data_IF_566895950174
#
_entry.id   IF_566895950174
#
_cell.length_a   1.000
_cell.length_b   1.000
_cell.length_c   1.000
_cell.angle_alpha   90.00
_cell.angle_beta   90.00
_cell.angle_gamma   90.00
#
_symmetry.space_group_name_H-M   'P 1'
#
loop_
_entity.id
_entity.type
_entity.pdbx_description
1 polymer ?
#
# COMPACT_ATOMS: atom_id res chain seq x y z
N UNK A 1 9.96 1.77 19.57
CA UNK A 1 10.62 2.74 18.46
C UNK A 1 11.14 2.35 17.90
N UNK A 2 11.25 2.30 16.66
CA UNK A 2 12.84 1.89 15.97
C UNK A 2 13.05 3.28 15.50
N UNK A 3 14.76 2.92 15.30
CA UNK A 3 15.16 4.06 14.84
C UNK A 3 15.52 5.00 15.65
N UNK A 4 15.11 5.20 16.98
CA UNK A 4 14.99 6.50 18.28
C UNK A 4 13.93 7.06 17.92
N UNK A 5 12.85 6.75 16.85
CA UNK A 5 11.84 7.79 16.56
C UNK A 5 10.45 7.26 17.06
N UNK A 6 9.69 8.27 17.90
CA UNK A 6 8.46 8.34 18.04
C UNK A 6 7.52 8.27 17.49
N UNK A 7 6.13 7.51 17.69
CA UNK A 7 5.00 7.78 16.86
C UNK A 7 4.10 7.59 17.58
N UNK A 8 2.74 7.61 17.16
CA UNK A 8 1.52 8.14 17.87
C UNK A 8 0.43 6.36 17.06
N UNK A 9 0.35 6.14 18.89
CA UNK A 9 -0.55 4.42 18.68
C UNK A 9 -1.86 4.84 18.35
N UNK A 10 -1.63 3.98 17.22
CA UNK A 10 -3.25 3.92 16.53
C UNK A 10 -3.70 2.64 16.01
N UNK A 11 -2.60 1.68 16.33
CA UNK A 11 -3.02 0.03 15.87
C UNK A 11 -3.08 -0.95 16.95
N UNK A 12 -3.26 -2.11 16.96
CA UNK A 12 -2.87 -2.39 17.55
C UNK A 12 -1.89 -3.68 16.98
N UNK A 13 -0.28 -3.90 17.50
CA UNK A 13 0.38 -4.46 17.08
C UNK A 13 0.69 -5.70 17.55
N UNK A 14 1.49 -6.71 17.14
CA UNK A 14 1.58 -7.48 16.43
C UNK A 14 0.60 -7.52 15.03
N UNK A 15 0.41 -7.28 13.80
CA UNK A 15 -0.74 -8.14 13.01
C UNK A 15 -0.52 -9.47 12.72
N UNK A 16 -1.66 -10.17 12.42
CA UNK A 16 -1.36 -11.71 12.62
C UNK A 16 -0.27 -12.20 11.22
N UNK A 17 0.54 -12.88 11.21
CA UNK A 17 1.02 -13.61 10.15
C UNK A 17 0.54 -15.04 10.33
N UNK A 18 -0.64 -15.75 9.02
CA UNK A 18 -1.13 -16.76 8.77
C UNK A 18 -0.74 -17.33 7.89
N UNK A 19 -0.95 -18.67 8.32
CA UNK A 19 -0.57 -19.67 7.51
C UNK A 19 -1.73 -20.04 6.69
N UNK A 20 -1.56 -20.14 5.15
CA UNK A 20 -2.84 -20.49 4.24
C UNK A 20 -2.62 -22.23 3.60
N UNK A 21 -3.53 -22.46 4.54
CA UNK A 21 -3.57 -24.13 4.28
C UNK A 21 -4.40 -24.25 2.50
N UNK A 22 -5.56 -23.61 2.42
CA UNK A 22 -6.37 -24.27 1.05
C UNK A 22 -5.16 -23.50 0.03
N UNK A 23 -4.71 -22.08 0.29
CA UNK A 23 -4.02 -21.66 -1.33
C UNK A 23 -2.59 -22.35 -1.31
N UNK A 24 -1.98 -23.12 0.09
CA UNK A 24 -0.69 -23.46 0.04
C UNK A 24 -0.29 -24.99 -0.81
N UNK A 25 -1.38 -25.77 -0.32
CA UNK A 25 -2.20 -27.03 -1.09
C UNK A 25 -2.44 -26.83 -2.68
N UNK A 26 -3.46 -25.77 -3.32
CA UNK A 26 -3.41 -25.19 -4.70
C UNK A 26 -2.07 -24.97 -5.08
N UNK A 27 -1.30 -24.21 -4.55
CA UNK A 27 -0.25 -24.16 -5.42
C UNK A 27 0.96 -24.84 -5.19
N UNK A 28 1.28 -25.88 -4.48
CA UNK A 28 2.24 -26.07 -4.00
C UNK A 28 3.24 -25.53 -3.12
N UNK A 29 3.29 -24.45 -2.70
CA UNK A 29 3.92 -23.98 -1.48
C UNK A 29 3.37 -23.75 -0.39
N UNK A 30 4.41 -23.18 0.25
CA UNK A 30 3.95 -22.90 1.71
C UNK A 30 3.67 -21.38 2.17
N UNK A 31 2.48 -21.07 1.79
CA UNK A 31 2.17 -19.79 1.73
C UNK A 31 1.16 -18.96 2.95
N UNK A 32 1.91 -17.83 3.40
CA UNK A 32 1.63 -17.36 4.27
C UNK A 32 1.55 -15.52 3.95
N UNK A 33 0.60 -14.98 5.10
CA UNK A 33 -0.23 -13.85 4.50
C UNK A 33 -0.10 -12.96 5.94
N UNK A 34 1.04 -11.59 6.16
CA UNK A 34 1.02 -10.94 7.20
C UNK A 34 -0.21 -9.78 6.70
N UNK A 35 -1.06 -9.83 7.94
CA UNK A 35 -2.30 -9.06 7.48
C UNK A 35 -2.55 -7.66 8.04
N UNK A 36 -2.42 -7.07 7.26
CA UNK A 36 -2.15 -5.62 6.99
C UNK A 36 -3.62 -5.06 6.75
N UNK A 37 -3.77 -5.42 6.22
CA UNK A 37 -5.52 -5.09 6.07
C UNK A 37 -6.18 -5.04 7.27
N UNK A 38 -6.02 -6.16 8.28
CA UNK A 38 -6.91 -5.89 9.60
C UNK A 38 -5.90 -5.25 10.53
N UNK A 39 -5.70 -3.31 10.48
CA UNK A 39 -5.02 -2.64 11.19
C UNK A 39 -6.61 -1.33 11.57
N UNK A 40 -7.53 -1.69 11.08
CA UNK A 40 -8.90 -1.47 12.04
C UNK A 40 -9.47 -0.20 11.24
N UNK A 41 -8.66 1.21 11.58
CA UNK A 41 -8.78 2.60 11.32
C UNK A 41 -9.63 2.30 9.97
N UNK A 42 -10.33 2.96 9.51
CA UNK A 42 -11.16 4.03 8.20
C UNK A 42 -10.82 2.16 7.48
N UNK A 43 -11.18 1.22 7.66
CA UNK A 43 -11.41 0.00 7.11
C UNK A 43 -9.79 -0.63 7.05
N UNK A 44 -9.05 -0.24 7.60
CA UNK A 44 -7.63 -0.89 7.68
C UNK A 44 -6.47 -0.86 6.52
N UNK A 45 -5.05 -1.41 6.44
CA UNK A 45 -4.69 -0.82 5.16
C UNK A 45 -3.01 -0.83 5.69
N UNK A 46 -1.81 -1.38 5.17
CA UNK A 46 -0.53 -0.24 5.63
C UNK A 46 -0.27 1.13 5.27
N UNK A 47 -1.11 1.92 4.89
CA UNK A 47 -0.94 3.04 5.09
C UNK A 47 -1.22 3.86 7.05
N UNK A 48 -1.78 2.94 7.51
CA UNK A 48 -1.96 3.51 8.76
C UNK A 48 -0.63 2.70 9.74
N UNK A 49 0.54 2.29 9.52
CA UNK A 49 1.57 1.85 9.82
C UNK A 49 2.62 3.13 9.53
N UNK A 50 2.65 3.94 8.33
CA UNK A 50 3.41 4.77 8.36
C UNK A 50 2.81 6.14 8.58
N UNK A 51 1.44 6.28 8.84
CA UNK A 51 0.55 7.38 9.63
C UNK A 51 1.05 7.64 10.86
N UNK A 52 1.24 6.80 11.52
CA UNK A 52 1.56 6.47 12.85
C UNK A 52 2.83 7.00 13.42
N UNK A 53 3.73 7.32 12.32
CA UNK A 53 4.99 8.27 12.48
C UNK A 53 4.73 9.79 11.51
N UNK A 54 3.96 9.44 10.59
CA UNK A 54 3.86 11.21 10.09
C UNK A 54 2.89 11.88 10.96
N UNK A 55 1.93 11.44 11.69
CA UNK A 55 1.15 12.11 12.23
C UNK A 55 1.71 12.67 13.73
N UNK A 56 3.15 12.05 14.05
CA UNK A 56 3.56 12.31 14.96
C UNK A 56 4.56 13.51 14.64
N UNK A 57 5.10 13.66 13.38
CA UNK A 57 5.76 14.61 12.84
C UNK A 57 5.14 15.93 12.78
N UNK A 58 3.71 15.73 12.54
CA UNK A 58 2.77 16.38 11.83
C UNK A 58 2.06 17.07 12.98
N UNK A 59 1.95 16.61 14.70
CA UNK A 59 1.67 17.07 15.92
C UNK A 59 2.76 17.54 16.47
N UNK A 60 4.43 17.27 16.19
CA UNK A 60 5.25 18.20 16.74
C UNK A 60 5.41 19.51 15.65
N UNK A 61 5.00 19.56 14.81
CA UNK A 61 4.86 21.15 14.09
C UNK A 61 4.04 21.63 13.87
N UNK A 62 2.91 21.40 14.97
CA UNK A 62 1.55 22.11 15.27
C UNK A 62 0.61 22.28 14.11
N UNK A 63 0.65 21.11 13.16
CA UNK A 63 -0.51 20.71 12.25
C UNK A 63 -1.99 20.58 12.52
N UNK A 64 -2.73 22.08 11.87
CA UNK A 64 -4.30 21.88 11.96
C UNK A 64 -4.59 20.69 11.03
N UNK A 65 -4.19 20.84 10.13
CA UNK A 65 -4.77 20.16 8.86
C UNK A 65 -3.60 19.19 7.94
N UNK A 66 -3.99 18.01 7.32
CA UNK A 66 -2.84 17.21 6.74
C UNK A 66 -3.82 17.33 5.09
N UNK A 67 -3.01 17.39 4.53
CA UNK A 67 -3.06 17.66 2.62
C UNK A 67 -2.11 16.23 2.13
N UNK A 68 -2.81 15.41 1.55
CA UNK A 68 -2.24 14.64 0.69
C UNK A 68 -2.65 14.34 -0.69
N UNK A 69 -2.34 13.33 -1.57
CA UNK A 69 -2.12 12.92 -3.09
C UNK A 69 -2.23 11.82 -3.58
N UNK A 70 -2.93 11.75 -4.30
CA UNK A 70 -3.00 10.36 -4.66
C UNK A 70 -4.32 10.44 -6.04
N UNK A 71 -4.51 8.94 -6.41
CA UNK A 71 -5.48 8.73 -7.38
C UNK A 71 -7.08 8.97 -6.85
N UNK A 72 -7.73 9.35 -7.61
CA UNK A 72 -9.19 9.63 -6.93
C UNK A 72 -9.49 8.27 -6.24
N UNK A 73 -9.10 6.82 -6.29
CA UNK A 73 -9.72 5.97 -5.20
C UNK A 73 -8.46 5.60 -4.31
N UNK A 74 -7.50 6.75 -3.61
CA UNK A 74 -6.82 6.59 -3.29
C UNK A 74 -6.59 5.76 -1.75
N UNK A 75 -6.30 4.43 -1.23
CA UNK A 75 -6.66 3.96 -0.15
C UNK A 75 -5.42 4.91 1.07
N UNK A 76 -4.40 5.66 0.69
CA UNK A 76 -3.77 6.36 1.09
C UNK A 76 -4.45 7.77 1.29
N UNK A 77 -5.17 8.65 0.73
CA UNK A 77 -6.07 9.10 1.11
C UNK A 77 -7.35 9.08 2.12
N UNK A 78 -7.76 8.07 1.97
CA UNK A 78 -8.91 7.41 3.06
C UNK A 78 -8.12 7.36 4.12
N UNK A 79 -7.16 6.63 4.42
CA UNK A 79 -6.46 6.32 5.78
C UNK A 79 -6.30 7.86 6.51
N UNK A 80 -5.61 8.64 5.62
CA UNK A 80 -4.99 10.20 6.08
C UNK A 80 -6.27 10.77 6.12
N UNK A 81 -7.61 11.16 5.65
CA UNK A 81 -8.86 11.08 5.95
C UNK A 81 -9.55 10.50 7.32
N UNK A 82 -9.21 9.18 7.48
CA UNK A 82 -9.51 8.50 8.68
C UNK A 82 -8.79 9.05 10.09
N UNK A 83 -7.20 8.97 9.66
CA UNK A 83 -6.14 9.38 10.87
C UNK A 83 -6.88 11.13 11.17
N UNK A 84 -6.73 11.60 10.18
CA UNK A 84 -7.00 13.35 10.63
C UNK A 84 -8.53 13.58 11.43
N UNK A 85 -9.86 12.69 11.03
CA UNK A 85 -10.91 12.65 11.50
C UNK A 85 -11.13 12.10 13.05
N UNK A 86 -9.97 11.05 13.47
CA UNK A 86 -9.61 10.78 14.73
C UNK A 86 -8.83 11.64 15.36
N UNK A 87 -8.29 12.37 14.93
CA UNK A 87 -7.64 13.47 15.70
C UNK A 87 -8.03 15.04 15.55
N UNK A 88 -9.05 15.44 15.32
CA UNK A 88 -9.73 16.29 14.89
C UNK A 88 -9.10 17.58 14.04
N UNK A 89 -8.38 16.80 13.10
CA UNK A 89 -8.00 17.68 11.71
C UNK A 89 -8.69 17.38 10.69
N UNK A 90 -8.33 19.16 10.17
CA UNK A 90 -9.08 18.98 8.68
C UNK A 90 -7.87 18.40 7.57
N UNK A 91 -8.62 17.97 7.06
CA UNK A 91 -7.72 16.73 5.83
C UNK A 91 -8.08 16.94 4.41
N UNK A 92 -7.65 17.26 3.15
CA UNK A 92 -7.87 17.72 1.84
C UNK A 92 -7.30 16.42 1.51
N UNK A 93 -7.61 16.07 0.34
CA UNK A 93 -7.08 15.10 -0.66
C UNK A 93 -7.13 15.65 -2.01
N UNK A 94 -5.68 15.91 -2.85
CA UNK A 94 -5.78 16.22 -4.10
C UNK A 94 -5.43 15.04 -5.19
N UNK A 95 -6.54 15.03 -5.94
CA UNK A 95 -6.35 14.22 -7.23
C UNK A 95 -6.38 14.22 -8.68
N UNK A 96 -5.80 13.77 -9.45
CA UNK A 96 -5.49 14.12 -10.88
C UNK A 96 -6.14 12.75 -11.52
N UNK A 97 -7.41 13.56 -12.39
CA UNK A 97 -8.48 12.04 -13.17
C UNK A 97 -9.60 12.97 -13.49
N UNK A 98 -10.63 11.87 -13.66
CA UNK A 98 -11.56 12.14 -13.74
C UNK A 98 -12.82 11.78 -12.92
N UNK A 99 -13.36 12.57 -12.54
CA UNK A 99 -15.14 12.05 -11.35
C UNK A 99 -15.76 11.43 -12.13
N UNK A 100 -15.45 10.11 -10.73
CA UNK A 100 -16.39 8.79 -11.54
C UNK A 100 -18.12 8.65 -11.78
N UNK A 101 -18.51 10.37 -11.49
CA UNK A 101 -19.98 10.39 -11.82
C UNK A 101 -20.56 9.92 -10.70
N UNK A 102 -20.14 8.80 -9.90
CA UNK A 102 -20.72 8.28 -8.25
C UNK A 102 -19.68 8.73 -6.95
N UNK A 103 -20.42 8.71 -5.68
CA UNK A 103 -19.76 8.74 -4.45
C UNK A 103 -19.27 7.46 -4.39
N UNK A 104 -18.38 6.27 -4.23
CA UNK A 104 -18.34 5.22 -4.25
C UNK A 104 -16.79 4.65 -3.47
N UNK A 105 -16.72 3.63 -3.12
CA UNK A 105 -15.10 2.99 -2.35
C UNK A 105 -14.69 4.19 -1.92
N UNK A 106 -13.94 4.46 -1.81
CA UNK A 106 -12.42 5.24 -1.11
C UNK A 106 -13.24 6.52 -1.26
N UNK A 107 -13.47 7.58 -2.67
CA UNK A 107 -14.32 8.65 -2.21
C UNK A 107 -15.34 8.55 -1.77
N UNK A 108 -15.97 8.02 -1.81
CA UNK A 108 -17.46 8.08 -0.84
C UNK A 108 -16.69 8.03 0.91
N UNK A 109 -15.99 6.97 0.72
CA UNK A 109 -15.45 7.02 2.56
C UNK A 109 -14.52 8.45 2.92
N UNK A 110 -13.79 8.89 1.95
CA UNK A 110 -13.03 10.08 2.26
C UNK A 110 -13.97 11.45 2.79
N UNK A 111 -14.97 11.26 1.93
CA UNK A 111 -15.77 12.55 2.07
C UNK A 111 -17.14 12.05 3.57
N UNK A 112 -17.02 11.10 3.78
CA UNK A 112 -17.69 10.85 4.99
C UNK A 112 -16.98 10.76 6.03
N UNK A 113 -15.55 10.46 6.28
CA UNK A 113 -14.44 11.41 7.44
C UNK A 113 -14.62 12.53 7.44
N UNK A 114 -15.15 13.09 6.29
CA UNK A 114 -14.78 15.04 6.38
C UNK A 114 -13.57 15.42 5.53
N UNK A 115 -13.20 14.60 4.65
CA UNK A 115 -11.95 15.01 4.13
C UNK A 115 -12.29 15.57 2.88
N UNK A 116 -12.16 17.04 2.53
CA UNK A 116 -12.11 17.78 1.40
C UNK A 116 -11.53 16.87 0.29
N UNK A 117 -12.13 16.61 -0.87
CA UNK A 117 -11.44 15.99 -1.91
C UNK A 117 -11.56 16.87 -3.20
N UNK A 118 -10.31 17.18 -3.94
CA UNK A 118 -10.09 18.35 -5.08
C UNK A 118 -9.39 17.44 -6.16
N UNK A 119 -10.94 17.16 -7.03
CA UNK A 119 -10.09 16.20 -8.45
C UNK A 119 -9.76 17.46 -9.62
N UNK A 120 -8.66 17.13 -9.92
CA UNK A 120 -8.23 18.47 -11.18
C UNK A 120 -8.56 17.37 -12.43
N UNK A 121 -8.81 17.13 -13.43
CA UNK A 121 -9.06 16.84 -14.84
C UNK A 121 -7.15 16.80 -15.38
N UNK A 122 -6.97 15.07 -15.63
CA UNK A 122 -5.66 15.34 -16.42
C UNK A 122 -5.64 16.60 -17.72
N UNK A 123 -4.50 17.12 -17.23
CA UNK A 123 -4.16 18.14 -18.57
C UNK A 123 -3.38 17.74 -20.04
N UNK A 124 -2.88 16.51 -19.46
CA UNK A 124 -2.20 15.63 -20.76
C UNK A 124 -0.59 15.86 -20.18
N UNK A 125 -0.13 17.22 -19.21
CA UNK A 125 1.34 17.17 -18.96
C UNK A 125 1.91 15.73 -17.88
N UNK A 126 2.90 16.04 -17.87
CA UNK A 126 3.56 15.12 -16.85
C UNK A 126 2.92 14.98 -15.38
N UNK A 127 1.85 14.00 -15.07
CA UNK A 127 1.70 13.77 -13.76
C UNK A 127 2.48 14.72 -12.45
N UNK A 128 3.50 14.23 -12.18
CA UNK A 128 4.47 14.98 -11.13
C UNK A 128 4.27 16.66 -11.24
N UNK A 129 4.33 17.40 -12.74
CA UNK A 129 4.07 18.68 -12.62
C UNK A 129 2.77 19.20 -11.89
N UNK A 130 1.86 18.22 -12.34
CA UNK A 130 0.45 18.52 -12.59
C UNK A 130 -0.26 18.73 -10.65
N UNK A 131 0.70 17.53 -9.63
CA UNK A 131 0.52 17.54 -8.70
C UNK A 131 1.35 18.35 -7.78
N UNK A 132 2.54 18.74 -8.17
CA UNK A 132 3.43 19.63 -7.68
C UNK A 132 2.24 21.42 -7.56
N UNK A 133 1.84 21.44 -8.97
CA UNK A 133 0.99 22.54 -8.87
C UNK A 133 0.08 22.64 -8.15
N UNK A 134 -0.85 21.45 -8.17
CA UNK A 134 -2.35 21.07 -7.41
C UNK A 134 -1.76 21.71 -5.88
N UNK A 135 -0.72 20.83 -5.34
CA UNK A 135 -0.36 20.60 -3.67
C UNK A 135 -0.29 22.29 -3.40
N UNK A 136 0.60 22.78 -4.38
CA UNK A 136 1.13 24.47 -3.94
C UNK A 136 0.06 24.97 -3.85
N UNK A 137 -0.64 25.03 -4.82
CA UNK A 137 -2.11 26.18 -4.53
C UNK A 137 -3.07 26.00 -3.46
N UNK A 138 -3.17 24.51 -3.54
CA UNK A 138 -4.24 23.75 -2.69
C UNK A 138 -3.30 24.70 -0.81
N UNK A 139 -2.34 24.08 -0.79
CA UNK A 139 -1.39 24.71 0.23
C UNK A 139 -1.60 25.81 0.93
N UNK A 140 -1.66 26.82 -0.27
CA UNK A 140 -1.63 28.22 -0.28
C UNK A 140 -2.85 28.80 0.77
N UNK A 141 -3.98 28.22 -0.53
CA UNK A 141 -5.55 28.16 -0.11
C UNK A 141 -5.60 28.25 1.40
N UNK A 142 -5.28 27.28 2.22
CA UNK A 142 -5.77 26.76 3.34
C UNK A 142 -4.84 27.24 4.49
N UNK A 143 -3.22 27.83 4.39
CA UNK A 143 -2.68 28.46 4.91
C UNK A 143 -2.97 29.59 4.98
N UNK A 144 -3.80 30.59 3.75
CA UNK A 144 -4.55 31.67 3.45
C UNK A 144 -5.83 31.72 4.98
N UNK A 145 -6.17 31.34 4.88
CA UNK A 145 -7.41 30.66 5.77
C UNK A 145 -7.21 30.35 7.12
N UNK A 146 -5.65 30.50 7.83
CA UNK A 146 -5.22 30.04 9.26
C UNK A 146 -4.73 29.13 9.47
N UNK A 147 -5.31 27.73 8.79
CA UNK A 147 -4.17 26.37 9.25
C UNK A 147 -2.96 26.58 8.89
N UNK A 148 -2.05 25.61 9.57
CA UNK A 148 -1.09 24.83 9.64
C UNK A 148 -1.03 23.57 9.42
N UNK A 149 -0.29 23.47 7.83
CA UNK A 149 -1.07 22.67 6.87
C UNK A 149 0.46 21.40 7.03
N UNK A 150 0.30 20.43 6.73
CA UNK A 150 1.62 19.40 7.22
C UNK A 150 1.00 18.55 5.62
N UNK A 151 2.03 18.73 5.21
CA UNK A 151 2.23 17.65 3.45
C UNK A 151 2.20 16.46 3.43
N UNK A 152 1.78 15.70 3.09
CA UNK A 152 2.17 14.18 3.00
C UNK A 152 2.26 13.92 1.92
N UNK A 153 3.27 13.31 0.80
CA UNK A 153 3.39 13.00 -0.06
C UNK A 153 2.73 11.70 -0.89
N UNK A 154 2.88 11.28 -1.82
CA UNK A 154 2.27 10.40 -2.20
C UNK A 154 2.95 9.34 -2.17
N UNK A 155 1.54 8.33 -1.07
CA UNK A 155 1.26 7.14 -0.31
C UNK A 155 2.42 7.19 1.28
N UNK A 156 2.34 8.18 1.54
CA UNK A 156 3.27 8.43 2.95
C UNK A 156 4.61 8.08 2.58
N UNK A 157 5.64 8.05 1.33
CA UNK A 157 6.60 7.31 0.74
C UNK A 157 7.66 8.62 0.77
N UNK A 158 7.60 9.30 2.01
CA UNK A 158 9.37 9.68 2.72
C UNK A 158 9.72 8.93 3.32
N UNK A 159 10.79 9.43 4.07
CA UNK A 159 11.80 8.96 5.29
C UNK A 159 11.20 9.10 6.28
N UNK A 160 10.37 9.59 6.91
CA UNK A 160 9.26 9.63 7.75
C UNK A 160 8.41 8.15 8.08
N UNK A 161 7.71 8.19 6.69
CA UNK A 161 6.65 7.15 6.60
C UNK A 161 7.00 5.82 6.25
N UNK A 162 8.31 5.76 6.00
CA UNK A 162 9.32 4.33 6.10
C UNK A 162 9.08 3.28 7.09
N UNK A 163 9.55 4.43 8.16
CA UNK A 163 9.11 4.06 9.22
C UNK A 163 8.37 2.74 9.95
N UNK A 164 6.87 3.40 9.52
CA UNK A 164 6.32 2.27 9.88
C UNK A 164 5.88 0.89 9.04
N UNK A 165 6.69 0.48 8.15
CA UNK A 165 7.48 -0.46 7.20
C UNK A 165 8.60 -1.10 7.59
N UNK A 166 9.64 -0.47 7.97
CA UNK A 166 11.03 -0.80 9.05
C UNK A 166 10.34 -1.27 10.27
N UNK A 167 9.33 -0.93 10.90
CA UNK A 167 8.76 -1.68 12.16
C UNK A 167 8.30 -3.05 11.94
N UNK A 168 7.47 -3.03 11.19
CA UNK A 168 6.23 -4.26 10.37
C UNK A 168 7.69 -4.92 9.93
N UNK A 169 9.32 -4.73 9.51
CA UNK A 169 10.12 -5.71 9.07
C UNK A 169 11.08 -6.10 10.22
N UNK A 170 11.24 -5.67 11.41
CA UNK A 170 11.15 -6.05 12.90
C UNK A 170 10.39 -6.88 13.18
N UNK A 171 8.91 -6.43 13.47
CA UNK A 171 8.21 -7.73 13.77
C UNK A 171 8.06 -9.02 12.87
N UNK A 172 7.58 -8.63 11.72
CA UNK A 172 7.89 -10.04 11.36
C UNK A 172 8.82 -10.90 11.15
N UNK A 173 10.16 -10.27 11.08
CA UNK A 173 11.49 -11.07 11.85
C UNK A 173 11.49 -11.95 12.46
N UNK A 174 10.75 -11.49 14.05
CA UNK A 174 10.14 -11.97 14.70
C UNK A 174 9.12 -12.81 15.04
N UNK A 175 8.40 -12.90 13.60
CA UNK A 175 6.82 -13.68 13.68
C UNK A 175 7.54 -14.70 13.07
N UNK A 176 7.97 -15.07 12.39
CA UNK A 176 8.69 -15.85 11.02
C UNK A 176 9.51 -16.72 11.53
N UNK A 177 10.44 -15.96 12.82
CA UNK A 177 11.63 -16.96 13.77
C UNK A 177 10.85 -17.85 14.46
N UNK A 178 9.89 -17.14 15.02
CA UNK A 178 9.09 -18.13 16.21
C UNK A 178 8.09 -18.80 15.61
N UNK A 179 8.46 -18.97 14.18
CA UNK A 179 7.18 -20.07 13.08
C UNK A 179 8.54 -20.61 12.29
N UNK A 180 9.25 -20.73 12.63
CA UNK A 180 10.69 -21.70 12.39
C UNK A 180 10.21 -21.59 10.49
N UNK A 181 10.38 -20.08 9.97
CA UNK A 181 10.09 -19.47 8.42
C UNK A 181 11.03 -18.68 8.47
N UNK A 182 11.88 -18.63 9.15
CA UNK A 182 13.33 -17.26 8.59
C UNK A 182 13.81 -16.66 7.92
N UNK A 183 13.95 -17.89 6.65
CA UNK A 183 14.21 -18.04 5.75
C UNK A 183 13.33 -17.97 4.32
N UNK A 184 12.34 -17.63 4.66
CA UNK A 184 10.54 -17.02 3.80
C UNK A 184 11.21 -15.97 2.62
N UNK A 185 10.39 -16.00 1.35
CA UNK A 185 10.43 -15.11 0.79
C UNK A 185 8.89 -14.26 0.62
N UNK A 186 9.58 -12.65 1.30
CA UNK A 186 8.61 -11.55 1.20
C UNK A 186 7.88 -10.98 -0.11
N UNK A 187 6.72 -10.68 -0.04
CA UNK A 187 6.55 -10.25 -1.54
C UNK A 187 5.29 -9.56 -1.07
N UNK A 188 5.74 -7.79 -1.45
CA UNK A 188 4.97 -7.12 -1.52
C UNK A 188 4.44 -6.64 -2.71
N UNK A 189 3.48 -5.29 -2.57
CA UNK A 189 3.11 -4.92 -3.90
C UNK A 189 3.99 -3.53 -3.96
N UNK A 190 4.61 -3.37 -5.17
CA UNK A 190 5.38 -1.92 -5.21
C UNK A 190 4.85 -1.34 -6.11
N UNK A 191 4.22 0.00 -5.43
CA UNK A 191 3.69 1.22 -5.80
C UNK A 191 3.83 2.67 -5.61
N UNK A 192 4.38 2.98 -4.65
CA UNK A 192 5.01 4.62 -3.89
C UNK A 192 6.75 4.32 -3.60
N UNK A 193 6.38 2.72 -3.50
CA UNK A 193 7.83 2.14 -2.98
C UNK A 193 7.61 2.63 -1.38
N UNK A 194 6.94 3.13 -0.26
CA UNK A 194 7.75 3.46 0.93
C UNK A 194 7.46 1.93 1.62
N UNK A 195 6.65 1.08 1.27
CA UNK A 195 6.39 0.25 1.91
C UNK A 195 7.39 -1.14 1.66
N UNK A 196 7.94 -1.05 0.36
CA UNK A 196 8.86 -1.95 0.14
C UNK A 196 10.03 -1.84 0.47
N UNK A 197 10.63 0.00 0.76
CA UNK A 197 11.84 0.38 1.22
C UNK A 197 11.48 0.64 3.05
N UNK A 198 10.56 0.10 3.51
CA UNK A 198 10.84 0.28 4.67
C UNK A 198 10.72 -1.16 5.16
N UNK A 199 10.29 -1.93 4.60
CA UNK A 199 10.67 -3.53 4.74
C UNK A 199 11.98 -3.80 4.13
N UNK A 200 12.57 -3.27 2.99
CA UNK A 200 14.10 -3.51 2.80
C UNK A 200 15.07 -2.61 3.72
N UNK A 201 15.00 -1.52 3.91
CA UNK A 201 15.70 -1.29 5.19
C UNK A 201 15.91 -2.19 6.76
N UNK A 202 14.12 -2.01 6.72
CA UNK A 202 14.23 -3.55 8.09
C UNK A 202 15.15 -4.43 8.13
N UNK A 203 14.85 -5.59 6.98
CA UNK A 203 15.37 -6.29 6.87
C UNK A 203 17.25 -6.24 6.68
N UNK A 204 17.64 -5.23 6.09
CA UNK A 204 18.81 -5.37 6.17
C UNK A 204 19.81 -5.13 7.01
N UNK A 205 19.27 -3.58 7.97
CA UNK A 205 19.70 -2.74 9.15
C UNK A 205 19.35 -4.22 9.99
N UNK A 206 18.20 -4.67 10.40
CA UNK A 206 18.29 -6.18 11.20
C UNK A 206 19.07 -7.23 11.30
N UNK A 207 19.85 -7.29 10.13
CA UNK A 207 20.17 -8.61 9.45
C UNK A 207 19.14 -9.89 9.35
N UNK A 208 17.96 -9.42 9.24
CA UNK A 208 17.20 -10.90 8.71
C UNK A 208 17.36 -11.58 7.95
N UNK A 209 17.24 -13.05 8.27
CA UNK A 209 17.34 -14.16 7.19
C UNK A 209 15.83 -13.95 5.89
N UNK A 210 15.22 -13.11 5.70
CA UNK A 210 13.86 -12.62 5.04
C UNK A 210 14.67 -12.01 3.78
N UNK A 211 14.17 -12.88 2.59
CA UNK A 211 14.69 -12.07 1.21
C UNK A 211 13.02 -11.29 1.05
N UNK A 212 13.31 -10.21 0.21
CA UNK A 212 12.07 -9.38 0.00
C UNK A 212 11.98 -9.29 -2.11
N UNK A 213 11.22 -9.75 -1.88
CA UNK A 213 10.60 -9.22 -3.43
C UNK A 213 9.48 -8.26 -3.51
N UNK A 214 9.28 -7.47 -4.78
CA UNK A 214 8.64 -6.22 -4.79
C UNK A 214 7.40 -6.48 -6.38
N UNK A 215 6.69 -6.43 -6.24
CA UNK A 215 5.27 -6.64 -7.31
C UNK A 215 5.19 -5.11 -8.17
N UNK A 216 5.71 -5.03 -9.23
CA UNK A 216 5.39 -3.65 -9.72
C UNK A 216 3.74 -3.64 -9.91
N UNK A 217 2.71 -2.51 -9.36
CA UNK A 217 1.57 -2.28 -9.82
C UNK A 217 1.43 -1.70 -11.10
N UNK A 218 2.13 -0.61 -11.76
CA UNK A 218 2.44 0.16 -12.66
C UNK A 218 3.73 0.14 -13.26
N UNK A 219 4.07 0.56 -14.16
CA UNK A 219 4.89 1.14 -15.14
C UNK A 219 6.24 1.40 -14.04
N UNK A 220 7.25 0.27 -14.56
CA UNK A 220 8.30 0.96 -13.44
C UNK A 220 9.69 0.89 -14.82
N UNK A 221 9.52 2.28 -14.60
CA UNK A 221 10.55 2.52 -15.87
C UNK A 221 12.11 3.29 -14.75
N UNK A 222 12.77 3.82 -15.70
CA UNK A 222 13.71 4.52 -15.02
C UNK A 222 13.73 5.57 -14.26
N UNK A 223 12.70 6.52 -14.26
CA UNK A 223 12.09 7.15 -12.93
C UNK A 223 12.02 6.80 -11.86
N UNK A 224 10.79 5.31 -11.74
CA UNK A 224 11.31 4.94 -10.35
C UNK A 224 12.06 4.15 -9.98
N UNK A 225 12.70 3.45 -11.11
CA UNK A 225 14.25 3.22 -10.97
C UNK A 225 15.32 3.99 -10.14
N UNK A 226 15.30 5.26 -10.49
CA UNK A 226 15.83 6.38 -10.00
C UNK A 226 15.13 6.57 -8.21
N UNK A 227 14.12 6.85 -8.27
CA UNK A 227 13.50 7.27 -7.01
C UNK A 227 13.59 6.27 -5.89
N UNK A 228 13.40 4.80 -6.63
CA UNK A 228 14.04 3.85 -5.10
C UNK A 228 15.14 4.23 -4.79
N UNK A 229 16.30 4.24 -5.46
CA UNK A 229 17.57 4.89 -5.17
C UNK A 229 17.52 6.19 -4.37
N UNK A 230 17.31 7.08 -5.07
CA UNK A 230 17.07 8.35 -3.86
C UNK A 230 16.24 8.35 -3.09
N UNK A 231 15.32 7.24 -2.57
CA UNK A 231 14.50 6.92 -1.54
C UNK A 231 15.33 6.15 -0.31
N UNK A 232 16.08 5.73 -0.71
CA UNK A 232 16.93 4.53 0.32
C UNK A 232 18.39 5.47 0.64
N UNK A 233 18.68 6.31 -0.21
CA UNK A 233 19.77 7.04 0.35
C UNK A 233 19.66 8.18 1.47
N UNK A 234 18.11 9.03 0.78
CA UNK A 234 17.48 9.54 1.56
C UNK A 234 17.22 8.94 3.02
N UNK A 235 16.81 7.89 3.51
CA UNK A 235 16.48 7.36 4.67
C UNK A 235 17.70 6.75 5.07
N UNK A 236 19.09 6.16 4.65
CA UNK A 236 19.87 5.68 5.16
C UNK A 236 20.86 7.14 5.69
N UNK A 237 20.43 7.89 4.87
CA UNK A 237 21.42 9.21 5.61
C UNK A 237 20.59 9.63 6.33
N UNK A 238 19.72 9.97 6.17
CA UNK A 238 19.17 10.43 7.98
C UNK A 238 18.73 9.74 9.03
N UNK A 239 18.98 8.41 9.21
CA UNK A 239 18.96 7.41 9.95
C UNK A 239 20.25 7.09 10.63
N UNK A 240 20.96 7.34 9.99
CA UNK A 240 22.35 7.20 10.32
C UNK A 240 22.58 5.36 10.00
N UNK A 241 21.96 4.54 8.74
CA UNK A 241 21.97 3.35 8.53
C UNK A 241 23.63 2.60 7.73
N UNK A 242 24.00 1.61 8.18
CA UNK A 242 25.42 0.98 7.73
C UNK A 242 24.87 0.11 6.74
N UNK A 243 23.66 0.35 6.00
CA UNK A 243 23.77 -1.00 4.78
C UNK A 243 24.09 0.10 3.57
N UNK A 244 24.67 -0.43 2.06
CA UNK A 244 24.77 0.20 1.41
C UNK A 244 23.95 -1.05 0.26
N UNK A 245 23.28 -0.49 -0.85
CA UNK A 245 22.51 -0.82 -1.81
C UNK A 245 22.62 0.18 -3.02
N UNK A 246 22.06 -0.68 -4.13
CA UNK A 246 22.45 0.24 -5.49
C UNK A 246 21.03 -0.38 -6.46
N UNK A 247 20.94 0.50 -7.52
CA UNK A 247 19.77 -0.30 -8.23
C UNK A 247 19.57 -1.50 -8.33
N UNK A 248 20.59 -2.56 -8.65
CA UNK A 248 20.48 -3.87 -8.63
C UNK A 248 20.13 -4.77 -7.46
N UNK A 249 20.34 -4.36 -6.41
CA UNK A 249 19.78 -5.02 -4.98
C UNK A 249 18.57 -4.34 -4.58
N UNK A 250 17.83 -3.94 -5.24
CA UNK A 250 16.69 -4.05 -5.03
C UNK A 250 15.46 -4.77 -6.34
N UNK A 251 15.28 -5.68 -5.77
CA UNK A 251 14.33 -7.09 -5.95
C UNK A 251 13.18 -6.85 -6.55
N UNK A 252 12.75 -6.43 -7.60
CA UNK A 252 11.37 -5.94 -8.47
C UNK A 252 10.76 -6.58 -9.64
N UNK A 253 10.09 -7.21 -9.52
CA UNK A 253 9.01 -8.46 -10.27
C UNK A 253 8.51 -6.81 -11.00
N UNK A 254 9.01 -6.68 -12.67
CA UNK A 254 8.03 -5.85 -13.34
C UNK A 254 6.96 -6.09 -14.38
N UNK A 255 6.80 -7.30 -15.06
CA UNK A 255 6.43 -8.20 -15.87
C UNK A 255 5.29 -8.35 -15.29
N UNK A 256 4.92 -8.22 -14.37
CA UNK A 256 3.50 -8.45 -13.67
C UNK A 256 1.77 -6.79 -13.49
N UNK A 257 2.36 -5.92 -14.36
CA UNK A 257 1.25 -4.53 -14.31
C UNK A 257 0.23 -4.76 -14.54
N UNK A 258 -0.43 -5.82 -15.54
CA UNK A 258 -1.56 -6.24 -16.17
C UNK A 258 -1.95 -4.85 -16.77
N UNK A 259 -1.30 -4.53 -17.74
CA UNK A 259 -2.48 -3.43 -18.35
C UNK A 259 -1.72 -2.18 -17.72
N UNK A 260 -1.86 -1.77 -16.75
CA UNK A 260 -1.77 -0.63 -15.76
C UNK A 260 -2.26 0.01 -14.49
N UNK A 261 -1.80 0.96 -13.87
CA UNK A 261 -2.41 1.34 -12.35
C UNK A 261 -4.31 1.05 -12.50
N UNK A 262 -4.55 0.46 -11.66
CA UNK A 262 -5.73 0.38 -11.44
C UNK A 262 -6.98 -0.22 -12.58
N UNK A 263 -5.85 -0.94 -13.30
CA UNK A 263 -7.05 -1.14 -14.71
C UNK A 263 -7.50 -2.74 -14.16
N UNK A 264 -9.17 -2.89 -14.36
CA UNK A 264 -9.10 -4.15 -14.65
C UNK A 264 -8.08 -5.64 -15.35
N UNK A 265 -8.31 -6.74 -14.79
CA UNK A 265 -7.26 -7.90 -15.54
C UNK A 265 -8.18 -8.77 -15.10
N UNK A 266 -8.46 -9.73 -16.32
CA UNK A 266 -9.07 -11.07 -15.97
C UNK A 266 -8.10 -12.07 -14.89
N UNK A 267 -6.61 -12.11 -14.94
CA UNK A 267 -5.89 -12.73 -14.00
C UNK A 267 -6.12 -12.50 -12.35
N UNK A 268 -6.24 -10.87 -12.29
CA UNK A 268 -5.95 -10.42 -11.06
C UNK A 268 -7.43 -10.79 -10.49
N UNK A 269 -8.63 -10.69 -11.39
CA UNK A 269 -9.91 -10.80 -10.54
C UNK A 269 -9.78 -12.42 -10.28
N UNK A 270 -9.28 -13.52 -11.21
CA UNK A 270 -9.27 -15.05 -11.18
C UNK A 270 -8.33 -15.58 -9.62
N UNK A 271 -7.56 -14.66 -9.86
CA UNK A 271 -6.49 -14.39 -7.79
C UNK A 271 -7.51 -13.46 -7.22
N UNK A 272 -8.20 -12.76 -6.87
CA UNK A 272 -9.19 -12.45 -6.11
C UNK A 272 -10.23 -13.56 -5.70
N UNK A 273 -10.84 -14.07 -6.31
CA UNK A 273 -11.84 -15.18 -6.33
C UNK A 273 -10.88 -16.63 -5.86
N UNK A 274 -10.18 -16.61 -6.47
CA UNK A 274 -8.92 -17.85 -5.59
C UNK A 274 -8.84 -17.68 -4.30
N UNK A 275 -8.67 -16.61 -3.86
CA UNK A 275 -8.13 -16.34 -2.51
C UNK A 275 -9.85 -16.24 -1.68
N UNK A 276 -10.17 -15.16 -2.23
CA UNK A 276 -11.35 -15.71 -1.47
C UNK A 276 -12.45 -16.49 -1.54
N UNK A 277 -12.65 -17.44 -2.41
CA UNK A 277 -13.25 -18.82 -2.04
C UNK A 277 -12.43 -20.00 -1.64
N UNK A 278 -11.18 -19.71 -1.66
CA UNK A 278 -10.24 -21.12 -0.65
C UNK A 278 -9.77 -20.31 0.80
N UNK A 279 -9.78 -19.13 1.28
CA UNK A 279 -9.10 -18.60 2.71
C UNK A 279 -10.28 -17.79 2.77
N UNK A 280 -11.42 -17.45 2.77
CA UNK A 280 -12.26 -16.24 2.69
C UNK A 280 -11.60 -14.73 3.03
N UNK A 281 -10.78 -14.50 2.17
CA UNK A 281 -10.02 -13.16 2.50
C UNK A 281 -10.02 -12.40 0.72
N UNK A 282 -10.72 -11.54 1.48
CA UNK A 282 -10.72 -10.24 -0.41
C UNK A 282 -9.67 -9.38 -0.21
N UNK A 283 -8.81 -9.76 -0.63
CA UNK A 283 -7.84 -8.95 -1.65
C UNK A 283 -8.64 -7.54 -2.63
N UNK A 284 -7.56 -6.70 -2.78
CA UNK A 284 -7.91 -5.35 -3.86
C UNK A 284 -7.63 -5.85 -5.26
N UNK A 285 -8.12 -5.21 -5.98
CA UNK A 285 -7.71 -5.61 -7.62
C UNK A 285 -6.83 -4.49 -8.18
N UNK A 286 -6.38 -3.65 -7.07
CA UNK A 286 -4.89 -2.96 -7.56
C UNK A 286 -3.87 -3.04 -7.31
N UNK A 287 -3.89 -3.51 -6.09
CA UNK A 287 -2.26 -4.06 -5.23
C UNK A 287 -2.27 -5.26 -5.04
N UNK A 288 -3.01 -5.73 -3.91
CA UNK A 288 -2.71 -6.86 -3.58
C UNK A 288 -3.15 -8.40 -4.26
N UNK A 289 -4.43 -7.85 -5.17
CA UNK A 289 -4.58 -9.30 -6.10
C UNK A 289 -3.69 -9.24 -7.18
N UNK A 290 -2.90 -8.30 -7.56
CA UNK A 290 -2.05 -8.13 -8.32
C UNK A 290 -0.49 -8.61 -8.10
N UNK A 291 -0.48 -8.68 -6.62
CA UNK A 291 0.60 -9.65 -6.08
C UNK A 291 0.34 -11.25 -5.96
N UNK A 292 -0.62 -11.02 -5.74
CA UNK A 292 -0.88 -12.44 -5.70
C UNK A 292 -1.24 -12.97 -6.81
N UNK A 293 -1.57 -12.62 -8.12
CA UNK A 293 -1.40 -12.61 -9.63
C UNK A 293 -0.15 -13.16 -9.94
N UNK A 294 0.74 -12.36 -9.65
CA UNK A 294 2.51 -12.17 -9.39
C UNK A 294 2.60 -13.72 -9.01
N UNK A 295 2.37 -13.84 -7.87
CA UNK A 295 2.76 -15.33 -6.68
C UNK A 295 2.40 -16.38 -7.66
N UNK A 296 1.27 -16.33 -8.27
CA UNK A 296 0.49 -17.40 -9.18
C UNK A 296 1.25 -17.93 -10.60
N UNK A 297 1.67 -16.89 -10.89
CA UNK A 297 2.42 -17.04 -12.24
C UNK A 297 3.85 -17.26 -12.64
N UNK A 298 4.44 -16.87 -11.19
CA UNK A 298 5.84 -16.99 -10.60
C UNK A 298 5.69 -18.44 -10.29
N UNK A 299 4.77 -18.94 -9.36
CA UNK A 299 5.28 -20.33 -9.14
C UNK A 299 4.89 -21.40 -10.71
N UNK A 300 3.77 -20.87 -11.45
CA UNK A 300 3.42 -21.56 -12.78
C UNK A 300 5.14 -21.63 -13.92
N UNK A 301 5.61 -20.52 -13.48
CA UNK A 301 6.68 -20.21 -14.94
C UNK A 301 7.78 -20.83 -13.59
N UNK A 302 7.93 -21.84 -12.74
CA UNK A 302 8.85 -21.82 -11.96
C UNK A 302 10.14 -20.72 -11.49
N UNK A 303 9.73 -19.74 -11.24
CA UNK A 303 10.31 -18.77 -10.63
C UNK A 303 10.26 -18.77 -9.08
N UNK A 304 9.09 -19.56 -8.01
CA UNK A 304 8.59 -19.68 -7.17
C UNK A 304 8.92 -21.49 -7.10
N UNK A 305 9.76 -22.15 -6.18
CA UNK A 305 9.58 -23.51 -6.37
C UNK A 305 8.50 -24.43 -5.55
N UNK A 306 8.49 -25.53 -5.84
CA UNK A 306 7.62 -26.39 -4.65
C UNK A 306 7.65 -26.50 -3.35
N UNK A 307 7.06 -25.69 -2.60
CA UNK A 307 7.60 -26.11 -1.09
C UNK A 307 8.10 -24.89 -0.91
N UNK A 308 8.52 -23.82 -1.48
CA UNK A 308 9.09 -22.56 -1.08
C UNK A 308 8.43 -22.11 -0.08
N UNK A 309 9.06 -21.16 1.19
CA UNK A 309 8.01 -20.61 1.87
C UNK A 309 7.75 -19.29 1.48
N UNK A 310 6.77 -18.63 1.18
CA UNK A 310 6.44 -17.50 0.65
C UNK A 310 5.36 -16.58 1.88
N UNK A 311 5.60 -15.45 1.95
CA UNK A 311 5.14 -14.57 3.00
C UNK A 311 4.47 -13.16 2.23
N UNK A 312 3.04 -13.33 1.97
CA UNK A 312 2.67 -11.90 1.29
C UNK A 312 2.50 -11.33 2.13
N UNK A 313 2.41 -9.90 2.08
CA UNK A 313 2.00 -8.54 2.72
C UNK A 313 0.63 -8.15 2.19
N UNK A 314 -0.91 -8.36 2.85
CA UNK A 314 -1.89 -7.75 2.90
C UNK A 314 -1.68 -6.50 3.02
N UNK A 315 -1.65 -5.90 2.01
CA UNK A 315 -1.83 -4.65 2.66
C UNK A 315 -3.21 -3.45 2.50
N UNK A 316 -4.00 -4.45 2.62
CA UNK A 316 -5.72 -3.93 2.70
C UNK A 316 -6.40 -3.69 1.02
N UNK A 317 -6.79 -2.39 1.50
CA UNK A 317 -7.39 -2.20 -0.08
C UNK A 317 -9.18 -2.45 -0.59
N UNK A 318 -9.48 -3.37 0.43
CA UNK A 318 -10.48 -4.40 -0.02
C UNK A 318 -11.80 -2.92 -0.69
N UNK A 319 -11.64 -1.91 -0.18
CA UNK A 319 -12.67 -0.95 -0.74
C UNK A 319 -12.59 -0.81 -2.44
N UNK A 320 -11.49 -1.04 -2.79
CA UNK A 320 -11.15 -1.05 -4.59
C UNK A 320 -12.21 -2.10 -4.92
N UNK A 321 -12.42 -2.90 -4.43
CA UNK A 321 -13.20 -4.14 -5.21
C UNK A 321 -14.96 -3.16 -5.10
N UNK A 322 -14.59 -2.36 -4.48
CA UNK A 322 -16.52 -1.63 -5.42
C UNK A 322 -16.35 -0.36 -6.05
N UNK A 323 -15.50 -0.17 -6.49
CA UNK A 323 -15.22 1.05 -7.46
C UNK A 323 -16.13 0.22 -9.19
N UNK A 324 -16.88 1.13 -9.39
CA UNK A 324 -17.49 0.87 -10.59
C UNK A 324 -16.48 0.08 -11.78
N UNK A 325 -15.73 0.43 -11.86
CA UNK A 325 -14.77 -0.33 -13.13
C UNK A 325 -14.39 -1.51 -12.38
N UNK A 326 -14.18 -1.80 -11.33
CA UNK A 326 -13.96 -3.11 -11.03
C UNK A 326 -15.14 -4.32 -10.47
N UNK A 327 -15.99 -3.09 -10.07
CA UNK A 327 -16.98 -3.95 -9.70
C UNK A 327 -18.03 -4.78 -10.69
N UNK A 328 -18.42 -3.92 -11.83
CA UNK A 328 -19.16 -4.31 -13.19
C UNK A 328 -18.29 -5.70 -13.43
N UNK A 329 -17.31 -5.80 -13.70
CA UNK A 329 -15.88 -6.57 -14.38
C UNK A 329 -16.54 -8.11 -13.73
N UNK A 330 -16.64 -8.34 -12.15
CA UNK A 330 -16.76 -8.94 -10.87
C UNK A 330 -18.07 -9.58 -11.26
N UNK A 331 -19.18 -8.33 -11.44
CA UNK A 331 -20.24 -8.82 -11.56
C UNK A 331 -20.64 -9.48 -12.69
N UNK A 332 -20.29 -9.39 -14.54
CA UNK A 332 -20.12 -10.24 -15.07
C UNK A 332 -20.05 -11.25 -15.27
N UNK A 333 -19.17 -11.90 -14.09
CA UNK A 333 -18.55 -13.26 -14.06
C UNK A 333 -18.96 -13.99 -13.01
N UNK A 334 -19.82 -13.24 -12.15
CA UNK A 334 -20.60 -13.85 -10.82
C UNK A 334 -22.27 -13.91 -10.64
N UNK A 335 -22.78 -13.07 -11.77
CA UNK A 335 -24.14 -13.03 -11.80
C UNK A 335 -24.67 -14.18 -11.77
N UNK A 336 -24.21 -15.36 -12.92
CA UNK A 336 -24.10 -16.80 -12.74
C UNK A 336 -24.77 -17.25 -11.69
N UNK A 337 -24.38 -17.17 -10.42
CA UNK A 337 -24.56 -17.97 -9.36
C UNK A 337 -25.80 -17.07 -9.01
N UNK A 338 -26.53 -16.14 -9.05
CA UNK A 338 -27.85 -15.09 -8.60
C UNK A 338 -29.04 -15.88 -8.98
N UNK A 339 -29.76 -16.62 -8.09
CA UNK A 339 -31.05 -17.06 -8.84
C UNK A 339 -32.15 -16.00 -8.09
N UNK A 340 -33.02 -15.34 -9.16
CA UNK A 340 -33.79 -14.86 -8.85
C UNK A 340 -35.26 -15.67 -8.56
N UNK A 341 -35.88 -15.94 -7.55
CA UNK A 341 -37.11 -16.51 -7.42
C UNK A 341 -38.47 -15.17 -7.67
N UNK A 342 -39.08 -15.34 -8.25
CA UNK A 342 -40.30 -14.82 -8.65
C UNK A 342 -41.34 -14.37 -7.59
#
# INVERSE_FOLDING_TARGET
MVLGQEKVSLLNLPTSLEYLKNISEELGIQMYLKRDDMTGLGMGGNKLRKLEYILKEAQNKGATMLITEGGVQTNHGRLTAAVAAKFNMRCAIVAIGDYPGELSANLLLDRLMGAEVIIKKDDGRPSLDQYKELVRDTIKKYEAQGEIVYYIPLGGSDDVGILGYYECAVELTKQAAAMGIGDARVISAAGSLGTYMGLYCGFHNENSGLALTGVAISPFDDYKENSIVELFDSVKEKYGMKISAGRKDFDIEKDFVRGGYNLPSKEVRDAVRLMAGKEAILLDPCYTGKCFAAIIDMVKGGKIKKGEKIIMIHTGGAPGLYTKHHRVEFEKELIDGVTILE
#
